data_IF_287678234971
#
_entry.id   IF_287678234971
#
_cell.length_a   1.000
_cell.length_b   1.000
_cell.length_c   1.000
_cell.angle_alpha   90.00
_cell.angle_beta   90.00
_cell.angle_gamma   90.00
#
_symmetry.space_group_name_H-M   'P 1'
#
loop_
_entity.id
_entity.type
_entity.pdbx_description
1 polymer ?
#
# COMPACT_ATOMS: atom_id res chain seq x y z
N UNK A 1 7.62 -46.28 -37.34
CA UNK A 1 7.78 -44.80 -37.13
C UNK A 1 7.22 -44.37 -35.89
N UNK A 2 8.57 -44.25 -35.12
CA UNK A 2 8.04 -43.87 -33.65
C UNK A 2 6.79 -42.76 -33.71
N UNK A 3 5.45 -42.87 -33.21
CA UNK A 3 4.40 -42.14 -32.67
C UNK A 3 4.97 -41.01 -31.52
N UNK A 4 5.38 -39.92 -32.44
CA UNK A 4 5.66 -38.92 -31.34
C UNK A 4 4.12 -38.32 -30.52
N UNK A 5 4.13 -39.24 -29.29
CA UNK A 5 3.51 -38.56 -27.77
C UNK A 5 3.54 -37.12 -27.63
N UNK A 6 2.24 -36.39 -28.31
CA UNK A 6 2.76 -35.04 -28.04
C UNK A 6 1.73 -34.12 -26.53
N UNK A 7 1.94 -33.69 -25.78
CA UNK A 7 1.36 -32.63 -24.70
C UNK A 7 -0.01 -32.97 -24.88
N UNK A 8 -0.36 -32.42 -25.71
CA UNK A 8 -1.58 -31.58 -26.56
C UNK A 8 -2.01 -32.74 -26.93
N UNK A 9 -2.33 -34.51 -27.06
CA UNK A 9 -2.84 -35.31 -26.93
C UNK A 9 -3.50 -35.73 -25.62
N UNK A 10 -2.79 -35.24 -24.37
CA UNK A 10 -3.61 -35.80 -23.07
C UNK A 10 -4.53 -35.30 -22.97
N UNK A 11 -5.69 -36.02 -22.07
CA UNK A 11 -6.33 -35.39 -21.26
C UNK A 11 -6.23 -33.89 -20.78
N UNK A 12 -7.22 -33.41 -20.76
CA UNK A 12 -6.76 -32.06 -20.03
C UNK A 12 -6.56 -32.12 -18.26
N UNK A 13 -7.02 -32.95 -17.60
CA UNK A 13 -6.89 -33.26 -16.46
C UNK A 13 -5.67 -33.75 -16.38
N UNK A 14 -4.91 -34.50 -17.31
CA UNK A 14 -3.89 -35.00 -17.48
C UNK A 14 -2.58 -33.76 -17.20
N UNK A 15 -2.40 -33.45 -18.45
CA UNK A 15 -2.32 -31.96 -18.56
C UNK A 15 -2.09 -30.86 -17.38
N UNK A 16 -3.00 -30.69 -16.54
CA UNK A 16 -3.22 -29.49 -15.72
C UNK A 16 -2.40 -30.31 -14.20
N UNK A 17 -2.57 -32.01 -14.67
CA UNK A 17 -1.58 -32.45 -12.99
C UNK A 17 -0.35 -32.51 -13.44
N UNK A 18 0.38 -32.65 -14.65
CA UNK A 18 1.63 -32.58 -14.95
C UNK A 18 1.86 -30.89 -15.08
N UNK A 19 0.89 -29.80 -15.09
CA UNK A 19 1.68 -28.51 -15.03
C UNK A 19 1.81 -28.42 -13.71
N UNK A 20 0.78 -29.14 -12.41
CA UNK A 20 0.88 -28.79 -11.10
C UNK A 20 2.51 -29.11 -10.35
N UNK A 21 3.01 -29.92 -10.85
CA UNK A 21 4.20 -30.61 -11.04
C UNK A 21 5.51 -29.70 -11.42
N UNK A 22 5.13 -28.85 -12.15
CA UNK A 22 5.96 -28.08 -13.05
C UNK A 22 5.91 -26.99 -11.97
N UNK A 23 7.17 -25.71 -12.18
CA UNK A 23 7.26 -24.59 -11.80
C UNK A 23 5.97 -23.58 -11.95
N UNK A 24 5.83 -22.75 -11.62
CA UNK A 24 4.68 -21.66 -12.22
C UNK A 24 5.34 -20.55 -13.42
N UNK A 25 6.59 -20.05 -13.71
CA UNK A 25 6.89 -19.81 -14.42
C UNK A 25 7.07 -20.44 -15.80
N UNK A 26 7.33 -21.99 -15.45
CA UNK A 26 7.43 -23.23 -16.58
C UNK A 26 5.58 -23.11 -17.50
N UNK A 27 4.54 -23.24 -16.56
CA UNK A 27 3.60 -23.25 -16.82
C UNK A 27 3.06 -22.09 -17.26
N UNK A 28 3.15 -20.89 -16.86
CA UNK A 28 3.20 -19.71 -17.53
C UNK A 28 3.18 -19.35 -19.39
N UNK A 29 5.08 -20.49 -19.28
CA UNK A 29 5.69 -20.25 -20.36
C UNK A 29 4.59 -21.62 -21.73
N UNK A 30 4.38 -22.95 -21.31
CA UNK A 30 3.96 -23.56 -21.68
C UNK A 30 2.13 -23.52 -22.07
N UNK A 31 1.70 -22.43 -21.42
CA UNK A 31 0.18 -21.92 -21.50
C UNK A 31 0.62 -20.72 -22.66
N UNK A 32 1.80 -20.96 -23.37
CA UNK A 32 1.64 -20.00 -24.30
C UNK A 32 1.77 -20.41 -25.62
N UNK A 33 2.66 -21.54 -25.78
CA UNK A 33 2.55 -22.27 -27.21
C UNK A 33 1.62 -23.25 -27.66
N UNK A 34 0.67 -23.15 -27.31
CA UNK A 34 -0.47 -23.97 -27.44
C UNK A 34 -2.01 -23.63 -26.70
N UNK A 35 -3.15 -23.47 -27.36
CA UNK A 35 -4.35 -23.94 -26.72
C UNK A 35 -4.92 -24.60 -26.11
N UNK A 36 -4.53 -25.94 -26.85
CA UNK A 36 -5.07 -26.55 -25.95
C UNK A 36 -4.46 -26.66 -24.36
N UNK A 37 -3.10 -27.00 -24.36
CA UNK A 37 -2.43 -26.79 -23.08
C UNK A 37 -2.15 -25.48 -22.11
N UNK A 38 -2.71 -24.53 -23.08
CA UNK A 38 -3.25 -22.90 -22.22
C UNK A 38 -4.72 -23.81 -21.55
N UNK A 39 -5.67 -23.86 -21.59
CA UNK A 39 -7.33 -24.36 -21.35
C UNK A 39 -7.01 -25.16 -20.16
N UNK A 40 -5.99 -25.76 -20.34
CA UNK A 40 -5.77 -27.25 -18.95
C UNK A 40 -5.20 -26.60 -18.14
N UNK A 41 -3.42 -25.79 -18.27
CA UNK A 41 -2.72 -25.57 -17.70
C UNK A 41 -3.10 -24.08 -17.00
N UNK A 42 -3.47 -22.98 -17.69
CA UNK A 42 -3.87 -21.54 -16.96
C UNK A 42 -4.79 -21.51 -16.44
N UNK A 43 -4.69 -22.34 -15.31
CA UNK A 43 -6.16 -22.65 -14.31
C UNK A 43 -5.56 -22.21 -12.71
N UNK A 44 -6.97 -21.86 -11.83
CA UNK A 44 -6.58 -21.50 -10.97
C UNK A 44 -6.05 -22.57 -9.72
N UNK A 45 -6.78 -23.26 -9.90
CA UNK A 45 -6.41 -24.92 -9.33
C UNK A 45 -5.04 -25.14 -9.21
N UNK A 46 -4.64 -25.40 -10.79
CA UNK A 46 -2.86 -25.62 -11.25
C UNK A 46 -2.01 -24.97 -9.76
N UNK A 47 -2.15 -23.80 -10.02
CA UNK A 47 -1.40 -22.23 -9.42
C UNK A 47 -1.71 -22.20 -8.11
N UNK A 48 -2.53 -22.55 -7.54
CA UNK A 48 -2.85 -22.84 -6.10
C UNK A 48 -1.85 -24.47 -5.82
N UNK A 49 -2.04 -25.53 -6.76
CA UNK A 49 -1.51 -26.43 -6.08
C UNK A 49 0.19 -26.30 -6.37
N UNK A 50 0.43 -25.05 -6.89
CA UNK A 50 2.05 -24.85 -7.36
C UNK A 50 2.57 -24.38 -6.12
N UNK A 51 1.35 -23.11 -5.70
CA UNK A 51 2.05 -22.84 -4.18
C UNK A 51 2.11 -23.28 -3.66
N UNK A 52 0.77 -24.47 -3.14
CA UNK A 52 0.66 -25.14 -1.87
C UNK A 52 2.00 -26.18 -2.02
N UNK A 53 2.42 -26.80 -3.29
CA UNK A 53 3.34 -27.37 -3.39
C UNK A 53 4.91 -26.75 -3.27
N UNK A 54 5.11 -25.92 -3.42
CA UNK A 54 6.75 -24.93 -3.20
C UNK A 54 7.14 -24.54 -1.76
N UNK A 55 5.61 -24.71 -1.05
CA UNK A 55 5.73 -24.34 0.57
C UNK A 55 6.05 -25.94 1.44
N UNK A 56 5.43 -27.17 0.97
CA UNK A 56 5.46 -27.97 1.51
C UNK A 56 7.19 -28.61 2.55
N UNK A 57 8.16 -28.23 1.85
CA UNK A 57 9.52 -28.22 1.84
C UNK A 57 10.10 -27.44 3.45
N UNK A 58 9.42 -25.96 2.84
CA UNK A 58 10.65 -24.66 3.30
C UNK A 58 9.55 -24.14 4.69
N UNK A 59 8.30 -24.11 4.66
CA UNK A 59 7.39 -23.46 5.51
C UNK A 59 6.99 -23.81 6.42
N UNK A 60 6.61 -23.43 8.06
CA UNK A 60 5.55 -23.75 8.73
C UNK A 60 4.38 -23.69 8.13
N UNK A 61 3.79 -24.72 8.48
CA UNK A 61 2.13 -25.38 7.92
C UNK A 61 1.44 -24.73 7.84
N UNK A 62 1.80 -23.62 9.02
CA UNK A 62 0.08 -22.31 9.25
C UNK A 62 0.47 -21.36 8.66
N UNK A 63 1.53 -20.85 8.29
CA UNK A 63 2.10 -19.56 7.36
C UNK A 63 1.62 -18.99 6.22
N UNK A 64 0.61 -20.21 5.83
CA UNK A 64 -0.41 -20.13 4.48
C UNK A 64 -1.41 -19.82 4.69
N UNK A 65 -2.29 -18.73 4.71
CA UNK A 65 -3.75 -18.74 4.59
C UNK A 65 -4.42 -19.34 3.23
N UNK A 66 -4.46 -19.83 3.06
CA UNK A 66 -5.02 -20.51 1.26
C UNK A 66 -6.53 -20.05 1.39
N UNK A 67 -7.18 -20.24 2.41
CA UNK A 67 -8.75 -19.46 2.40
C UNK A 67 -8.81 -18.39 2.35
N UNK A 68 -7.76 -16.93 2.53
CA UNK A 68 -7.73 -15.78 2.76
C UNK A 68 -7.60 -15.37 1.22
N UNK A 69 -6.50 -16.13 0.81
CA UNK A 69 -6.08 -16.11 -0.49
C UNK A 69 -6.88 -16.78 -1.82
N UNK A 70 -7.80 -17.62 -1.37
CA UNK A 70 -8.81 -18.13 -2.40
C UNK A 70 -9.97 -16.89 -2.31
N UNK A 71 -10.47 -16.75 -1.67
CA UNK A 71 -11.48 -15.20 -1.21
C UNK A 71 -10.95 -14.11 -2.01
N UNK A 72 -9.74 -13.64 -2.07
CA UNK A 72 -9.10 -12.16 -2.76
C UNK A 72 -8.78 -12.96 -4.77
N UNK A 73 -8.75 -13.94 -4.51
CA UNK A 73 -8.47 -14.20 -6.08
C UNK A 73 -9.79 -14.78 -6.84
N UNK A 74 -10.55 -15.11 -5.84
CA UNK A 74 -12.37 -15.32 -6.54
C UNK A 74 -11.92 -16.37 -7.66
N UNK A 75 -11.32 -17.22 -7.63
CA UNK A 75 -10.86 -18.62 -9.12
C UNK A 75 -10.53 -17.96 -10.21
N UNK A 76 -10.13 -16.33 -10.28
CA UNK A 76 -8.70 -16.13 -11.22
C UNK A 76 -7.63 -16.36 -11.44
N UNK A 77 -7.39 -17.12 -12.55
CA UNK A 77 -6.01 -17.86 -12.54
C UNK A 77 -5.10 -16.75 -12.87
N UNK A 78 -4.87 -15.59 -13.36
CA UNK A 78 -4.02 -14.99 -13.13
C UNK A 78 -3.37 -13.81 -11.79
N UNK A 79 -4.34 -14.08 -11.05
CA UNK A 79 -4.09 -13.84 -9.96
C UNK A 79 -3.65 -15.16 -9.30
N UNK A 80 -3.88 -16.14 -8.93
CA UNK A 80 -3.04 -17.28 -8.52
C UNK A 80 -1.89 -17.68 -9.16
N UNK A 81 -1.81 -17.10 -10.87
CA UNK A 81 -0.27 -17.39 -11.23
C UNK A 81 0.88 -16.24 -10.49
N UNK A 82 0.38 -15.29 -10.41
CA UNK A 82 1.37 -14.10 -9.69
C UNK A 82 1.75 -15.07 -8.27
N UNK A 83 0.56 -15.03 -7.44
CA UNK A 83 1.05 -15.53 -6.14
C UNK A 83 2.16 -16.75 -6.28
N UNK A 84 2.12 -17.23 -7.03
CA UNK A 84 3.16 -18.67 -7.42
C UNK A 84 4.05 -18.09 -7.88
N UNK A 85 4.01 -17.54 -8.75
CA UNK A 85 5.54 -16.85 -9.33
C UNK A 85 6.24 -15.86 -8.37
N UNK A 86 5.15 -15.14 -7.92
CA UNK A 86 6.38 -14.08 -6.64
C UNK A 86 6.93 -14.84 -5.78
N UNK A 87 5.80 -15.80 -5.01
CA UNK A 87 6.32 -17.33 -4.36
C UNK A 87 7.81 -17.94 -4.44
N UNK A 88 7.46 -18.59 -5.94
CA UNK A 88 8.87 -19.13 -6.38
C UNK A 88 10.29 -18.31 -6.90
N UNK A 89 9.93 -17.04 -7.17
CA UNK A 89 10.77 -16.13 -7.49
C UNK A 89 11.92 -15.59 -6.13
N UNK A 90 11.12 -15.41 -4.88
CA UNK A 90 11.84 -14.90 -3.95
C UNK A 90 12.67 -16.10 -3.27
N UNK A 91 11.79 -17.57 -3.53
CA UNK A 91 13.00 -18.58 -3.10
C UNK A 91 14.30 -19.14 -4.42
N UNK A 92 13.44 -18.66 -5.61
CA UNK A 92 15.31 -19.03 -6.30
C UNK A 92 16.18 -17.42 -5.99
N UNK A 93 15.69 -16.16 -5.79
CA UNK A 93 16.58 -15.76 -5.04
C UNK A 93 17.25 -15.37 -3.50
N UNK A 94 16.85 -16.41 -2.98
CA UNK A 94 17.14 -17.41 -1.89
C UNK A 94 18.56 -18.77 -1.95
N UNK A 95 18.08 -19.41 -2.99
CA UNK A 95 19.06 -20.23 -2.90
C UNK A 95 19.88 -19.98 -3.90
N UNK A 96 20.52 -19.00 -4.93
CA UNK A 96 21.28 -18.03 -5.24
C UNK A 96 22.13 -17.67 -4.05
N UNK A 97 21.33 -17.04 -2.99
CA UNK A 97 22.26 -16.39 -2.07
C UNK A 97 23.35 -17.32 -1.04
N UNK A 98 22.66 -18.37 -1.02
CA UNK A 98 23.14 -19.46 0.54
C UNK A 98 24.13 -20.09 -0.29
N UNK A 99 24.61 -20.09 -1.61
CA UNK A 99 25.92 -20.87 -2.10
C UNK A 99 27.03 -19.57 -2.36
N UNK A 100 26.79 -18.20 -2.12
CA UNK A 100 27.43 -17.36 -2.08
C UNK A 100 27.48 -16.82 -0.19
N UNK A 101 28.14 -17.67 0.90
CA UNK A 101 28.81 -17.09 1.79
C UNK A 101 29.73 -16.44 1.92
N UNK A 102 29.63 -15.47 1.49
CA UNK A 102 30.68 -14.12 1.45
C UNK A 102 29.96 -13.30 2.19
N UNK A 103 30.29 -12.51 3.12
CA UNK A 103 29.98 -10.88 3.37
C UNK A 103 30.28 -9.90 2.04
N UNK A 104 29.80 -10.31 0.88
CA UNK A 104 29.07 -9.70 -0.28
C UNK A 104 28.21 -10.46 -1.12
N UNK A 105 27.77 -11.53 -0.30
CA UNK A 105 26.95 -12.27 -0.98
C UNK A 105 25.73 -11.36 -1.98
N UNK A 106 25.34 -11.57 -3.45
CA UNK A 106 24.57 -10.59 -4.31
C UNK A 106 22.98 -11.27 -3.82
N UNK A 107 22.67 -10.99 -2.71
CA UNK A 107 21.29 -10.75 -2.53
C UNK A 107 20.57 -9.78 -3.52
N UNK A 108 20.08 -10.48 -4.21
CA UNK A 108 19.26 -10.23 -5.31
C UNK A 108 19.99 -8.63 -6.64
N UNK A 109 20.46 -9.81 -7.47
CA UNK A 109 21.37 -8.60 -8.60
C UNK A 109 20.83 -7.74 -9.23
N UNK A 110 19.03 -7.39 -8.93
CA UNK A 110 18.26 -6.53 -9.04
C UNK A 110 17.45 -6.67 -7.98
N UNK A 111 17.60 -5.88 -6.73
CA UNK A 111 16.75 -5.65 -5.85
C UNK A 111 15.29 -4.98 -6.28
N UNK A 112 15.15 -4.40 -7.06
CA UNK A 112 13.71 -3.98 -7.87
C UNK A 112 13.20 -4.80 -8.25
N UNK A 113 13.49 -6.45 -8.67
CA UNK A 113 13.02 -7.29 -9.35
C UNK A 113 11.97 -7.85 -7.94
N UNK A 114 12.82 -7.44 -6.38
CA UNK A 114 12.14 -8.42 -5.25
C UNK A 114 11.38 -7.20 -4.99
N UNK A 115 11.19 -6.16 -4.84
CA UNK A 115 10.84 -4.79 -4.61
C UNK A 115 9.50 -5.07 -5.61
N UNK A 116 9.62 -5.68 -6.31
CA UNK A 116 8.82 -5.77 -7.57
C UNK A 116 7.89 -6.85 -6.28
N UNK A 117 7.72 -8.36 -6.48
CA UNK A 117 7.34 -8.82 -5.31
C UNK A 117 6.53 -8.87 -4.04
N UNK A 118 6.74 -8.17 -3.49
CA UNK A 118 6.59 -8.12 -2.19
C UNK A 118 5.16 -7.85 -1.98
N UNK A 119 4.05 -7.56 -2.57
CA UNK A 119 2.91 -7.42 -2.42
C UNK A 119 2.32 -8.61 -1.99
N UNK A 120 2.44 -9.33 -3.38
CA UNK A 120 2.06 -10.77 -3.06
C UNK A 120 2.59 -11.45 -2.36
N UNK A 121 4.07 -11.30 -1.84
CA UNK A 121 4.73 -12.14 -1.08
C UNK A 121 4.20 -11.99 0.52
N UNK A 122 3.47 -10.58 0.75
CA UNK A 122 2.26 -9.98 2.08
C UNK A 122 1.38 -11.01 1.98
N UNK A 123 0.84 -10.86 0.76
CA UNK A 123 -0.34 -11.85 0.35
C UNK A 123 -0.24 -13.32 0.97
N UNK A 124 0.87 -13.80 0.48
CA UNK A 124 0.92 -15.01 0.65
C UNK A 124 1.84 -15.52 1.96
N UNK A 125 2.24 -14.53 2.46
CA UNK A 125 2.87 -14.39 4.44
C UNK A 125 4.33 -15.03 4.20
N UNK A 126 5.14 -14.79 2.61
CA UNK A 126 6.13 -15.31 2.60
C UNK A 126 7.22 -15.34 3.43
N UNK A 127 8.02 -16.32 4.12
CA UNK A 127 8.83 -16.44 5.28
C UNK A 127 10.15 -15.42 5.00
N UNK A 128 10.30 -15.30 3.49
CA UNK A 128 11.04 -13.98 2.90
C UNK A 128 10.92 -12.95 3.75
N UNK A 129 10.02 -12.53 3.87
CA UNK A 129 8.99 -10.99 4.69
C UNK A 129 9.79 -10.94 6.46
N UNK A 130 10.24 -12.32 6.90
CA UNK A 130 10.27 -12.21 8.32
C UNK A 130 11.75 -11.90 8.19
N UNK A 131 12.76 -12.61 7.24
CA UNK A 131 14.05 -12.10 7.16
C UNK A 131 14.86 -11.12 6.74
N UNK A 132 13.66 -9.84 6.98
CA UNK A 132 13.87 -8.52 7.21
C UNK A 132 14.94 -8.35 6.02
N UNK A 133 15.60 -8.95 4.63
CA UNK A 133 16.69 -8.68 3.98
C UNK A 133 15.73 -7.63 2.47
N UNK A 134 14.66 -7.50 2.43
CA UNK A 134 14.30 -6.69 1.80
C UNK A 134 14.32 -4.89 2.39
N UNK A 135 14.64 -5.27 3.66
CA UNK A 135 14.42 -3.49 4.43
C UNK A 135 15.95 -3.36 4.36
N UNK A 136 16.97 -3.68 4.14
CA UNK A 136 18.53 -2.74 3.79
C UNK A 136 18.58 -2.87 2.40
N UNK A 137 17.82 -3.38 1.70
CA UNK A 137 17.88 -3.19 0.41
C UNK A 137 16.88 -1.75 0.02
N UNK A 138 15.75 -1.90 0.28
CA UNK A 138 15.15 -0.51 0.96
C UNK A 138 15.26 0.58 1.16
N UNK A 139 16.25 0.60 2.16
CA UNK A 139 16.82 1.82 2.47
C UNK A 139 17.93 2.24 1.75
N UNK A 140 18.55 1.27 0.70
CA UNK A 140 19.60 1.59 -0.64
C UNK A 140 18.86 1.70 -1.63
N UNK A 141 18.00 2.35 -1.94
CA UNK A 141 17.04 2.66 -2.79
C UNK A 141 17.01 4.12 -3.08
N UNK A 142 17.58 4.31 -4.71
CA UNK A 142 17.93 5.24 -5.18
C UNK A 142 16.90 6.42 -5.43
N UNK A 143 16.80 7.76 -4.99
CA UNK A 143 15.64 8.83 -4.91
C UNK A 143 14.90 8.67 -5.98
N UNK A 144 15.05 8.00 -7.26
CA UNK A 144 14.34 8.14 -8.67
C UNK A 144 13.74 6.76 -9.10
N UNK A 145 13.38 6.23 -7.08
CA UNK A 145 12.43 5.06 -7.34
C UNK A 145 10.64 5.14 -7.90
N UNK A 146 10.38 4.32 -8.65
CA UNK A 146 9.04 4.71 -9.42
C UNK A 146 8.61 4.24 -8.33
N UNK A 147 6.77 5.30 -9.08
CA UNK A 147 5.71 4.58 -7.95
C UNK A 147 5.46 3.24 -7.04
N UNK A 148 5.62 2.11 -7.89
CA UNK A 148 5.09 0.88 -7.47
C UNK A 148 6.17 0.67 -6.52
N UNK A 149 7.58 0.91 -6.36
CA UNK A 149 8.78 0.51 -5.30
C UNK A 149 7.95 1.30 -4.02
N UNK A 150 7.79 2.76 -4.41
CA UNK A 150 7.33 3.78 -3.17
C UNK A 150 6.08 2.72 -2.27
N UNK A 151 4.76 2.42 -3.51
CA UNK A 151 3.75 1.40 -2.85
C UNK A 151 4.40 0.42 -1.46
N UNK A 152 5.38 -0.54 -2.50
CA UNK A 152 5.69 -1.97 -1.66
C UNK A 152 6.59 -1.10 -0.48
N UNK A 153 7.26 -0.28 -0.59
CA UNK A 153 7.97 0.40 1.06
C UNK A 153 7.07 0.56 1.93
N UNK A 154 6.05 1.64 1.54
CA UNK A 154 4.85 1.56 2.24
C UNK A 154 3.86 0.60 3.01
N UNK A 155 3.28 -1.17 2.23
CA UNK A 155 2.82 -1.88 2.80
C UNK A 155 3.86 -2.19 3.22
N UNK A 156 5.18 -2.57 2.97
CA UNK A 156 5.78 -3.69 4.03
C UNK A 156 5.99 -2.44 5.11
N UNK A 157 6.30 -1.38 5.31
CA UNK A 157 6.01 -0.47 6.44
C UNK A 157 5.18 -0.28 7.11
N UNK A 158 4.04 -1.05 6.71
CA UNK A 158 2.58 -0.91 7.75
C UNK A 158 2.85 -2.99 7.98
N UNK A 159 3.80 -3.39 7.51
CA UNK A 159 3.17 -4.74 8.44
C UNK A 159 3.74 -4.87 10.05
N UNK A 160 3.02 -5.50 11.06
CA UNK A 160 3.06 -5.52 12.18
C UNK A 160 4.39 -6.08 12.76
N UNK A 161 4.39 -6.93 11.77
CA UNK A 161 6.24 -7.67 12.63
C UNK A 161 7.17 -6.78 12.19
N UNK A 162 7.14 -5.87 11.66
CA UNK A 162 8.36 -4.77 11.80
C UNK A 162 8.96 -3.81 12.80
N UNK A 163 8.00 -4.64 14.07
CA UNK A 163 8.59 -3.53 15.09
C UNK A 163 9.89 -4.33 15.81
N UNK A 164 10.54 -5.08 15.59
CA UNK A 164 11.67 -5.55 16.16
C UNK A 164 13.19 -5.11 15.36
N UNK A 165 13.06 -4.07 14.31
CA UNK A 165 14.22 -3.57 13.45
C UNK A 165 14.17 -2.44 12.69
N UNK A 166 13.55 -1.27 13.00
CA UNK A 166 14.22 -0.36 12.19
C UNK A 166 15.22 1.10 12.57
N UNK A 167 15.95 0.58 13.71
CA UNK A 167 16.76 1.69 13.99
C UNK A 167 17.61 2.08 12.51
N UNK A 168 18.06 1.56 11.99
CA UNK A 168 18.70 2.01 10.64
C UNK A 168 18.09 2.69 9.74
N UNK A 169 17.00 2.92 9.70
CA UNK A 169 15.83 3.49 8.80
C UNK A 169 15.98 5.17 9.07
N UNK A 170 17.17 5.60 10.02
CA UNK A 170 17.29 7.22 10.13
C UNK A 170 18.25 8.04 9.40
N UNK A 171 18.34 7.39 8.34
CA UNK A 171 18.63 8.23 7.42
C UNK A 171 17.74 8.80 6.63
N UNK A 172 17.87 10.39 6.48
CA UNK A 172 16.97 11.58 7.09
C UNK A 172 15.83 11.17 6.25
N UNK A 173 14.68 11.32 6.53
CA UNK A 173 13.11 11.43 6.30
C UNK A 173 13.34 12.92 5.68
N UNK A 174 13.10 12.80 4.52
CA UNK A 174 13.62 13.86 3.44
C UNK A 174 13.12 15.25 4.16
N UNK A 175 13.91 16.23 4.27
CA UNK A 175 13.76 17.49 4.70
C UNK A 175 12.00 17.95 4.46
N UNK A 176 11.29 17.92 5.24
CA UNK A 176 9.78 17.97 4.84
C UNK A 176 9.64 18.97 4.36
N UNK A 177 10.08 20.18 3.75
CA UNK A 177 9.87 21.07 3.00
C UNK A 177 9.51 20.65 1.67
N UNK A 178 10.12 19.29 1.42
CA UNK A 178 10.51 18.47 0.10
C UNK A 178 8.73 18.02 -0.45
N UNK A 179 8.44 17.71 0.75
CA UNK A 179 7.52 16.51 0.67
C UNK A 179 5.96 17.02 0.46
N UNK A 180 5.18 16.67 -0.84
CA UNK A 180 4.19 17.90 -0.93
C UNK A 180 4.07 19.09 -1.96
N UNK A 181 5.51 19.44 -2.29
CA UNK A 181 5.45 20.13 -3.13
C UNK A 181 4.75 20.22 -4.86
N UNK A 182 4.85 18.59 -4.84
CA UNK A 182 5.12 17.97 -5.93
C UNK A 182 3.52 17.50 -6.29
N UNK A 183 3.08 16.95 -6.82
CA UNK A 183 1.61 16.34 -7.15
C UNK A 183 1.92 15.07 -7.42
N UNK A 184 2.92 14.54 -7.82
CA UNK A 184 3.20 12.92 -8.63
C UNK A 184 2.85 12.53 -7.82
N UNK A 185 3.06 11.09 -7.89
CA UNK A 185 2.24 10.04 -7.10
C UNK A 185 3.33 9.16 -6.04
N UNK A 186 4.69 9.61 -6.91
CA UNK A 186 6.08 9.39 -6.11
C UNK A 186 6.16 9.94 -4.88
N UNK A 187 5.94 11.29 -5.26
CA UNK A 187 6.37 12.01 -3.92
C UNK A 187 5.39 11.91 -2.84
N UNK A 188 4.16 11.58 -3.26
CA UNK A 188 2.71 10.93 -2.14
C UNK A 188 2.88 9.99 -1.91
N UNK A 189 3.03 9.18 -2.02
CA UNK A 189 3.82 7.63 -1.54
C UNK A 189 5.26 7.90 -1.36
N UNK A 190 5.83 8.28 -1.16
CA UNK A 190 7.33 9.19 -0.65
C UNK A 190 7.16 9.90 0.59
N UNK A 191 5.99 10.57 1.09
CA UNK A 191 5.09 11.22 2.03
C UNK A 191 4.48 10.41 2.76
N UNK A 192 3.65 9.23 2.34
CA UNK A 192 3.22 8.59 2.95
C UNK A 192 4.20 7.68 3.68
N UNK A 193 5.09 6.87 2.86
CA UNK A 193 6.45 7.06 4.03
C UNK A 193 7.41 7.36 5.07
N UNK A 194 6.85 8.33 5.22
CA UNK A 194 7.62 9.41 5.70
C UNK A 194 6.74 9.32 7.21
N UNK A 195 5.05 9.32 6.58
CA UNK A 195 4.26 9.76 7.76
C UNK A 195 4.32 8.02 8.32
N UNK A 196 4.14 7.34 7.87
CA UNK A 196 4.37 5.37 8.62
C UNK A 196 5.48 5.16 9.37
N UNK A 197 6.89 5.66 8.98
CA UNK A 197 8.08 5.65 9.93
C UNK A 197 7.79 6.67 10.95
N UNK A 198 7.79 7.87 10.58
CA UNK A 198 7.61 9.03 11.57
C UNK A 198 6.33 8.22 12.90
N UNK A 199 5.21 7.93 12.87
CA UNK A 199 4.76 7.49 13.83
C UNK A 199 4.97 6.27 14.43
N UNK A 200 5.44 5.02 13.74
CA UNK A 200 5.67 3.75 14.40
C UNK A 200 6.69 4.66 15.17
N UNK A 201 7.67 5.18 14.46
CA UNK A 201 9.10 5.69 15.68
C UNK A 201 8.24 6.25 16.99
N UNK A 202 7.66 7.43 16.99
CA UNK A 202 6.73 7.97 17.76
C UNK A 202 6.10 7.42 18.84
N UNK A 203 5.43 5.93 18.25
CA UNK A 203 4.42 5.76 18.82
C UNK A 203 4.79 4.22 19.73
N UNK A 204 6.31 3.46 19.35
CA UNK A 204 7.22 2.45 19.87
C UNK A 204 7.89 3.42 21.28
N UNK A 205 8.31 4.86 21.00
CA UNK A 205 9.01 5.63 22.15
C UNK A 205 8.33 5.94 23.09
N UNK A 206 6.24 6.43 22.70
CA UNK A 206 5.76 6.77 23.52
C UNK A 206 4.58 6.02 23.56
N UNK A 207 4.06 4.44 24.33
CA UNK A 207 3.05 3.99 24.18
C UNK A 207 1.90 4.39 24.84
N UNK A 208 2.24 5.85 25.14
CA UNK A 208 1.09 6.71 25.93
C UNK A 208 1.54 7.97 25.02
N UNK A 209 0.21 8.90 24.41
CA UNK A 209 0.55 9.60 24.04
C UNK A 209 1.01 11.11 24.59
N UNK A 210 1.44 12.27 24.36
CA UNK A 210 1.76 14.04 24.89
C UNK A 210 0.99 14.45 24.39
N UNK A 211 0.83 15.41 25.81
CA UNK A 211 1.14 15.51 27.01
C UNK A 211 0.43 14.34 27.87
N UNK A 212 0.71 14.09 28.97
CA UNK A 212 0.29 13.43 29.67
C UNK A 212 -0.54 14.20 31.04
N UNK A 213 -1.90 14.96 30.26
CA UNK A 213 -2.08 15.06 31.96
C UNK A 213 -3.43 13.90 31.73
N UNK A 214 -3.66 13.09 33.22
CA UNK A 214 -4.58 12.40 33.52
C UNK A 214 -5.82 12.59 33.12
N UNK A 215 -6.10 13.40 32.62
CA UNK A 215 -7.60 13.82 32.25
C UNK A 215 -7.82 13.71 30.52
N UNK A 216 -7.09 13.49 29.51
CA UNK A 216 -7.37 12.91 28.41
C UNK A 216 -7.00 11.22 28.42
N UNK A 217 -8.34 11.14 28.53
CA UNK A 217 -8.76 9.33 28.27
C UNK A 217 -8.82 8.57 26.92
N UNK A 218 -8.30 9.24 26.19
CA UNK A 218 -8.15 8.91 24.79
C UNK A 218 -6.40 7.48 24.52
N UNK A 219 -8.22 6.53 24.35
CA UNK A 219 -7.26 5.12 23.86
C UNK A 219 -5.87 4.96 22.78
N UNK A 220 -5.42 4.33 23.31
CA UNK A 220 -4.29 4.12 21.96
C UNK A 220 -4.69 3.14 20.97
N UNK A 221 -4.44 4.09 19.35
CA UNK A 221 -4.77 3.35 18.66
C UNK A 221 -4.09 2.57 18.05
N UNK A 222 -3.87 1.29 17.16
CA UNK A 222 -3.08 0.85 16.52
C UNK A 222 -3.26 1.78 15.42
N UNK A 223 -1.42 1.31 14.49
CA UNK A 223 -2.18 2.18 13.12
C UNK A 223 -2.17 0.42 12.26
N UNK A 224 -2.82 0.92 11.02
CA UNK A 224 -3.52 -0.34 10.55
C UNK A 224 -2.21 -0.54 9.57
N UNK A 225 -2.69 -2.12 9.93
CA UNK A 225 -1.57 -3.51 9.00
C UNK A 225 -1.71 -3.46 7.40
N UNK A 226 -0.97 -3.81 6.57
CA UNK A 226 -1.14 -3.74 5.06
C UNK A 226 -1.97 -4.27 4.61
N UNK A 227 -2.40 -5.64 5.38
CA UNK A 227 -3.69 -6.57 5.27
C UNK A 227 -4.88 -6.12 5.43
N UNK A 228 -5.01 -4.91 6.62
CA UNK A 228 -6.26 -4.50 7.21
C UNK A 228 -6.76 -3.11 6.42
N UNK A 229 -5.54 -2.77 5.02
CA UNK A 229 -6.17 -1.79 4.33
C UNK A 229 -6.75 -2.21 3.32
N UNK A 230 -7.96 -2.01 2.59
CA UNK A 230 -8.39 -2.36 1.69
C UNK A 230 -8.24 -2.11 0.41
N UNK A 231 -7.26 -2.74 -0.10
CA UNK A 231 -6.36 -2.07 -1.83
C UNK A 231 -7.74 -2.71 -2.66
N UNK A 232 -8.89 -2.99 -2.60
CA UNK A 232 -9.74 -3.68 -3.73
C UNK A 232 -10.55 -2.18 -4.61
N UNK A 233 -10.36 -2.84 -5.63
CA UNK A 233 -10.72 -1.71 -6.79
C UNK A 233 -12.29 -1.08 -6.14
N UNK A 234 -12.74 -0.34 -5.94
CA UNK A 234 -13.92 0.96 -5.50
C UNK A 234 -14.55 1.21 -6.32
N UNK A 235 -14.58 0.81 -7.65
CA UNK A 235 -15.11 0.09 -8.48
C UNK A 235 -14.68 -0.58 -10.03
N UNK A 236 -15.97 -0.93 -10.82
CA UNK A 236 -15.57 -2.32 -11.76
C UNK A 236 -14.19 -1.15 -13.09
N UNK A 237 -14.29 0.60 -13.26
CA UNK A 237 -13.25 1.25 -13.77
C UNK A 237 -11.48 1.17 -14.02
N UNK A 238 -11.23 -0.23 -12.70
CA UNK A 238 -9.67 0.05 -12.93
C UNK A 238 -9.54 -1.65 -12.04
N UNK A 239 -8.64 -1.79 -12.16
CA UNK A 239 -8.20 -2.88 -11.22
C UNK A 239 -7.42 -2.73 -10.55
N UNK A 240 -6.39 -3.07 -9.16
CA UNK A 240 -5.13 -2.93 -8.93
C UNK A 240 -4.41 -3.43 -9.53
N UNK A 241 -3.69 -2.57 -9.88
CA UNK A 241 -2.57 -2.67 -11.15
C UNK A 241 -1.79 -3.91 -10.38
N UNK A 242 -1.63 -4.96 -11.12
CA UNK A 242 -0.65 -6.17 -11.44
C UNK A 242 0.52 -5.32 -11.13
N UNK A 243 1.09 -5.56 -9.57
CA UNK A 243 2.73 -4.94 -9.39
C UNK A 243 3.07 -6.18 -9.97
N UNK A 244 4.47 -5.70 -10.87
CA UNK A 244 5.37 -6.50 -11.17
C UNK A 244 5.71 -7.04 -12.39
N UNK A 245 5.02 -6.97 -13.64
CA UNK A 245 5.42 -7.31 -15.13
C UNK A 245 6.37 -5.68 -15.56
N UNK A 246 7.35 -5.39 -15.79
CA UNK A 246 8.21 -5.14 -16.02
C UNK A 246 7.69 -5.00 -17.67
N UNK A 247 7.25 -6.62 -17.71
CA UNK A 247 7.30 -7.39 -19.20
C UNK A 247 5.80 -6.78 -19.57
N UNK A 248 4.59 -6.50 -18.80
CA UNK A 248 3.43 -5.84 -19.57
C UNK A 248 3.44 -4.94 -20.74
N UNK A 249 4.10 -3.94 -20.17
CA UNK A 249 4.73 -3.41 -21.43
C UNK A 249 5.66 -3.51 -22.21
N UNK A 250 6.32 -4.76 -21.75
CA UNK A 250 7.09 -5.20 -23.17
C UNK A 250 6.49 -6.72 -23.71
N UNK A 251 5.46 -6.76 -23.21
CA UNK A 251 4.96 -8.16 -23.74
C UNK A 251 3.66 -7.36 -24.80
N UNK A 252 3.38 -6.10 -24.48
CA UNK A 252 1.85 -6.22 -25.27
C UNK A 252 1.98 -4.98 -26.43
N UNK A 253 3.42 -5.00 -26.61
CA UNK A 253 3.85 -4.20 -28.06
C UNK A 253 3.51 -2.94 -28.23
N UNK A 254 4.93 -1.87 -28.51
CA UNK A 254 4.88 -1.21 -28.84
C UNK A 254 3.49 0.32 -28.76
N UNK A 255 3.48 0.84 -27.29
CA UNK A 255 2.64 1.78 -27.47
C UNK A 255 3.72 2.88 -26.47
N UNK A 256 4.21 4.20 -27.19
CA UNK A 256 5.01 5.36 -26.27
C UNK A 256 4.35 5.46 -25.74
N UNK A 257 2.74 5.67 -24.56
CA UNK A 257 2.60 6.38 -23.92
C UNK A 257 2.31 5.36 -22.53
N UNK A 258 3.20 4.75 -22.62
CA UNK A 258 3.31 4.24 -20.80
C UNK A 258 3.15 4.89 -20.23
N UNK A 259 2.32 5.67 -19.66
CA UNK A 259 2.01 6.02 -18.63
C UNK A 259 2.20 4.39 -17.11
N UNK A 260 2.95 4.21 -16.24
CA UNK A 260 3.07 3.33 -15.38
C UNK A 260 1.73 3.00 -14.87
N UNK A 261 1.18 1.56 -15.05
CA UNK A 261 -0.08 0.79 -14.71
C UNK A 261 -0.23 1.84 -13.67
N UNK A 262 0.63 1.89 -12.75
CA UNK A 262 0.60 2.15 -10.91
C UNK A 262 0.13 4.41 -11.09
N UNK A 263 0.79 4.71 -11.67
CA UNK A 263 0.51 6.70 -11.90
C UNK A 263 -1.55 6.19 -12.40
N UNK A 264 -1.50 5.54 -13.32
CA UNK A 264 -2.95 5.36 -13.76
C UNK A 264 -3.98 4.86 -12.47
N UNK A 265 -3.52 3.52 -12.10
CA UNK A 265 -4.03 3.24 -10.86
C UNK A 265 -4.62 4.45 -9.37
N UNK A 266 -3.61 4.50 -9.62
CA UNK A 266 -3.04 5.65 -8.26
C UNK A 266 -4.72 6.51 -8.38
N UNK A 267 -4.30 7.39 -9.48
CA UNK A 267 -5.29 8.29 -9.71
C UNK A 267 -7.04 7.60 -9.98
N UNK A 268 -6.84 6.56 -10.54
CA UNK A 268 -8.06 6.07 -10.44
C UNK A 268 -8.63 5.44 -9.57
N UNK A 269 -8.30 5.17 -8.15
CA UNK A 269 -7.93 4.99 -6.98
C UNK A 269 -8.82 5.78 -6.23
N UNK A 270 -8.13 6.91 -6.61
CA UNK A 270 -8.20 8.15 -5.39
C UNK A 270 -9.15 8.55 -5.80
N UNK A 271 -9.76 8.74 -7.36
CA UNK A 271 -10.56 9.09 -8.03
C UNK A 271 -11.52 8.68 -7.68
N UNK A 272 -11.55 7.50 -7.55
CA UNK A 272 -13.02 6.41 -7.15
C UNK A 272 -13.63 6.96 -5.68
N UNK A 273 -12.18 7.14 -4.72
CA UNK A 273 -12.35 7.30 -3.61
C UNK A 273 -13.44 8.71 -3.48
N UNK A 274 -12.27 10.06 -4.04
CA UNK A 274 -13.44 10.80 -3.71
C UNK A 274 -14.93 10.82 -4.40
N UNK A 275 -14.99 10.43 -5.73
CA UNK A 275 -16.60 10.31 -6.18
C UNK A 275 -16.92 9.54 -5.67
N UNK A 276 -17.05 8.57 -4.63
CA UNK A 276 -17.60 7.70 -3.74
C UNK A 276 -18.34 8.58 -2.36
N UNK A 277 -19.59 8.90 -2.21
CA UNK A 277 -19.77 9.45 -1.26
C UNK A 277 -19.66 8.31 0.12
N UNK A 278 -20.27 7.60 0.11
CA UNK A 278 -19.75 6.07 0.90
C UNK A 278 -18.53 6.12 1.52
N UNK A 279 -17.29 6.05 0.40
CA UNK A 279 -15.78 6.10 1.20
C UNK A 279 -15.39 7.36 1.84
N UNK A 280 -15.64 8.84 1.89
CA UNK A 280 -15.52 9.59 2.28
C UNK A 280 -16.55 9.65 3.70
N UNK A 281 -17.70 9.15 3.59
CA UNK A 281 -18.59 9.88 4.75
C UNK A 281 -18.88 8.46 5.33
N UNK A 282 -18.86 7.22 4.73
CA UNK A 282 -19.41 6.02 5.92
C UNK A 282 -18.32 5.57 7.04
N UNK A 283 -18.97 5.37 8.10
CA UNK A 283 -17.90 4.64 9.39
C UNK A 283 -17.10 5.56 9.33
N UNK A 284 -16.00 5.69 10.74
CA UNK A 284 -15.40 6.77 11.53
C UNK A 284 -13.85 6.65 10.89
N UNK A 285 -13.47 8.02 10.69
CA UNK A 285 -12.14 8.15 10.29
C UNK A 285 -11.65 8.15 11.82
N UNK A 286 -10.26 7.97 12.00
CA UNK A 286 -9.01 8.04 13.12
C UNK A 286 -7.52 8.15 12.67
N UNK A 287 -6.72 8.58 13.86
CA UNK A 287 -5.64 8.92 12.96
C UNK A 287 -4.89 9.41 14.32
N UNK A 288 -3.33 9.73 13.98
CA UNK A 288 -2.27 10.65 14.05
C UNK A 288 -1.59 11.57 13.66
N UNK A 289 -1.25 13.12 14.53
CA UNK A 289 -0.35 13.60 14.51
C UNK A 289 0.79 13.68 15.06
N UNK A 290 1.62 14.40 14.01
CA UNK A 290 2.93 14.30 14.71
C UNK A 290 3.62 15.53 14.97
N UNK A 291 4.92 16.37 15.63
CA UNK A 291 5.45 17.17 15.88
C UNK A 291 6.94 17.49 15.20
N UNK A 292 7.74 18.28 14.79
CA UNK A 292 8.54 17.94 13.90
C UNK A 292 9.43 18.56 14.31
N UNK A 293 9.07 20.13 14.85
CA UNK A 293 10.35 21.20 15.94
C UNK A 293 10.76 20.83 16.57
N UNK A 294 10.48 19.52 17.48
CA UNK A 294 10.95 18.86 18.73
C UNK A 294 12.18 18.27 18.99
N UNK A 295 12.99 18.25 17.78
CA UNK A 295 14.30 16.87 17.56
C UNK A 295 13.71 15.77 17.97
N UNK A 296 12.80 15.22 18.80
CA UNK A 296 12.24 14.31 18.88
C UNK A 296 10.62 14.29 18.44
N UNK A 297 10.56 13.04 17.44
CA UNK A 297 9.43 12.77 17.08
C UNK A 297 7.98 12.57 18.18
N UNK A 298 7.48 13.57 18.63
CA UNK A 298 6.28 14.20 19.35
C UNK A 298 4.97 13.23 18.39
N UNK A 299 4.33 12.78 19.62
CA UNK A 299 2.96 12.55 18.99
C UNK A 299 1.62 12.67 20.02
N UNK A 300 0.43 13.26 19.35
CA UNK A 300 0.10 13.66 20.59
C UNK A 300 -1.05 12.59 20.39
N UNK A 301 -1.92 12.93 21.44
CA UNK A 301 -3.06 11.27 21.62
C UNK A 301 -3.78 11.57 20.29
N UNK A 302 -4.53 10.42 19.86
CA UNK A 302 -4.82 9.88 18.60
C UNK A 302 -6.58 10.91 17.97
N UNK A 303 -6.56 11.45 17.25
CA UNK A 303 -7.59 11.72 16.72
C UNK A 303 -9.06 11.01 16.40
N UNK A 304 -9.93 10.95 17.51
CA UNK A 304 -10.71 9.96 16.95
C UNK A 304 -12.43 10.45 16.80
N UNK A 305 -12.88 9.65 16.13
CA UNK A 305 -14.52 9.84 15.77
C UNK A 305 -14.66 11.32 14.93
N UNK A 306 -13.65 11.04 13.71
CA UNK A 306 -13.48 11.68 12.63
C UNK A 306 -15.01 11.29 11.39
N UNK A 307 -16.20 12.06 11.79
CA UNK A 307 -17.30 11.79 10.79
C UNK A 307 -17.35 13.04 9.93
N UNK A 308 -16.86 12.04 8.21
CA UNK A 308 -17.19 13.46 7.66
C UNK A 308 -18.35 13.50 6.56
N UNK A 309 -18.97 14.26 6.47
CA UNK A 309 -20.49 14.75 5.89
C UNK A 309 -19.75 15.85 4.76
N UNK A 310 -20.11 15.39 3.61
CA UNK A 310 -20.07 16.23 2.45
C UNK A 310 -21.00 17.32 2.41
N UNK A 311 -20.81 18.69 2.03
CA UNK A 311 -21.66 19.44 1.90
C UNK A 311 -22.60 19.78 0.82
N UNK A 312 -21.30 19.72 0.10
CA UNK A 312 -21.91 19.51 -1.84
C UNK A 312 -21.44 17.94 -2.46
N UNK A 313 -22.31 17.55 -3.56
CA UNK A 313 -21.69 16.39 -4.01
C UNK A 313 -20.96 16.50 -4.81
N UNK A 314 -19.71 15.97 -5.82
CA UNK A 314 -18.99 16.19 -6.34
C UNK A 314 -19.97 16.36 -8.08
N UNK A 315 -19.06 17.59 -8.46
CA UNK A 315 -20.19 17.58 -10.39
C UNK A 315 -19.17 16.79 -10.98
N UNK A 316 -20.01 15.49 -11.20
CA UNK A 316 -20.01 14.38 -12.16
C UNK A 316 -19.67 14.80 -13.70
N UNK A 317 -20.43 15.96 -13.86
CA UNK A 317 -19.98 16.53 -14.97
C UNK A 317 -19.31 17.49 -15.66
N UNK A 318 -18.52 17.65 -14.46
CA UNK A 318 -16.94 19.23 -14.69
C UNK A 318 -16.73 18.46 -15.93
N UNK A 319 -16.79 19.27 -17.05
CA UNK A 319 -15.60 19.35 -18.54
C UNK A 319 -13.86 19.20 -17.72
N UNK A 320 -13.93 19.84 -17.32
CA UNK A 320 -12.93 21.24 -16.74
C UNK A 320 -11.70 19.97 -15.74
N UNK A 321 -12.47 18.59 -15.34
CA UNK A 321 -11.30 18.09 -14.45
C UNK A 321 -10.93 18.22 -12.86
N UNK A 322 -11.41 19.65 -13.09
CA UNK A 322 -11.24 20.30 -11.38
C UNK A 322 -12.94 20.37 -10.68
N UNK A 323 -12.52 19.57 -9.28
CA UNK A 323 -13.96 18.79 -8.77
C UNK A 323 -13.78 19.52 -7.57
N UNK A 324 -14.61 19.86 -6.71
CA UNK A 324 -14.31 20.89 -5.30
C UNK A 324 -15.81 19.97 -4.87
N UNK A 325 -15.40 19.50 -3.46
CA UNK A 325 -16.34 19.18 -2.61
C UNK A 325 -16.28 19.63 -1.03
N UNK A 326 -17.05 20.28 -0.12
CA UNK A 326 -17.01 21.06 0.95
C UNK A 326 -17.33 19.76 1.82
N UNK A 327 -16.14 19.38 2.85
CA UNK A 327 -16.29 18.48 3.81
C UNK A 327 -15.94 19.44 5.32
N UNK A 328 -16.84 18.72 6.12
CA UNK A 328 -17.14 18.82 7.46
C UNK A 328 -16.80 17.34 8.41
N UNK A 329 -16.18 17.59 9.40
CA UNK A 329 -16.78 16.46 10.70
C UNK A 329 -16.78 17.44 12.18
N UNK A 330 -17.96 17.14 12.54
CA UNK A 330 -18.22 17.49 13.43
C UNK A 330 -18.15 16.61 15.00
N UNK A 331 -17.87 17.21 16.05
CA UNK A 331 -17.82 15.93 17.51
C UNK A 331 -16.40 15.03 17.16
N UNK A 332 -15.51 15.58 16.30
CA UNK A 332 -14.31 14.40 16.38
C UNK A 332 -13.72 15.30 17.83
N UNK A 333 -12.94 14.86 18.38
CA UNK A 333 -12.21 14.94 19.56
C UNK A 333 -10.07 14.29 19.77
N UNK A 334 -9.63 14.94 20.01
CA UNK A 334 -8.54 13.93 20.98
C UNK A 334 -7.98 14.73 22.07
N UNK A 335 -6.89 14.36 22.64
CA UNK A 335 -6.35 14.63 23.97
C UNK A 335 -6.27 16.10 24.70
N UNK A 336 -6.47 16.97 23.04
CA UNK A 336 -6.51 18.56 24.03
C UNK A 336 -8.26 19.02 23.82
N UNK A 337 -9.17 17.84 23.34
CA UNK A 337 -10.32 18.33 23.75
C UNK A 337 -11.15 18.04 22.57
N UNK A 338 -12.27 18.21 22.02
CA UNK A 338 -13.30 18.12 21.13
C UNK A 338 -13.46 19.10 20.01
N UNK A 339 -13.15 19.02 18.93
CA UNK A 339 -12.91 19.53 17.70
C UNK A 339 -13.85 19.45 16.45
N UNK A 340 -13.61 20.43 15.37
CA UNK A 340 -14.32 20.26 14.27
C UNK A 340 -13.19 20.15 13.41
N UNK A 341 -13.35 19.76 12.14
CA UNK A 341 -12.97 19.53 11.32
C UNK A 341 -14.08 20.37 10.00
N UNK A 342 -13.50 21.56 9.04
CA UNK A 342 -14.15 22.20 7.85
C UNK A 342 -12.96 22.28 6.92
N UNK A 343 -13.53 22.15 6.07
CA UNK A 343 -12.60 22.04 4.67
C UNK A 343 -12.94 21.73 3.05
N UNK A 344 -12.41 21.70 1.99
CA UNK A 344 -12.54 21.59 0.68
C UNK A 344 -11.15 20.40 0.27
N UNK A 345 -12.57 19.58 -0.39
CA UNK A 345 -11.31 18.62 -1.00
C UNK A 345 -11.59 18.64 -2.27
N UNK A 346 -10.23 18.34 -3.04
CA UNK A 346 -10.32 19.21 -4.22
C UNK A 346 -9.75 17.73 -5.49
N UNK A 347 -10.49 17.51 -6.45
CA UNK A 347 -9.32 16.75 -7.23
C UNK A 347 -8.76 17.65 -8.48
N UNK A 348 -7.30 17.79 -8.82
CA UNK A 348 -7.01 18.58 -9.64
C UNK A 348 -5.51 17.88 -9.76
N UNK A 349 -5.22 18.35 -11.55
CA UNK A 349 -3.95 17.39 -11.64
C UNK A 349 -3.72 15.92 -11.36
N UNK A 350 -4.64 15.23 -11.52
CA UNK A 350 -4.80 13.68 -10.82
C UNK A 350 -4.72 13.20 -9.55
N UNK A 351 -4.93 14.35 -8.29
CA UNK A 351 -4.34 14.23 -7.41
C UNK A 351 -5.85 14.67 -6.53
N UNK A 352 -6.42 14.13 -5.29
CA UNK A 352 -7.01 14.78 -4.73
C UNK A 352 -6.15 15.40 -3.77
N UNK A 353 -6.96 16.62 -2.61
CA UNK A 353 -6.10 16.91 -2.10
C UNK A 353 -7.14 17.50 -1.03
N UNK A 354 -6.98 17.38 0.27
CA UNK A 354 -7.79 17.74 1.49
C UNK A 354 -7.17 19.30 2.07
N UNK A 355 -7.87 20.48 1.81
CA UNK A 355 -7.82 21.92 2.68
C UNK A 355 -8.33 21.91 3.86
N UNK A 356 -7.76 22.10 4.94
CA UNK A 356 -9.48 21.64 6.14
C UNK A 356 -8.54 22.76 7.02
N UNK A 357 -9.21 23.02 7.96
CA UNK A 357 -8.72 23.57 9.71
C UNK A 357 -9.68 22.99 10.19
N UNK A 358 -8.72 22.55 11.15
CA UNK A 358 -8.90 21.68 12.39
C UNK A 358 -9.09 23.00 13.62
N UNK A 359 -10.23 22.93 14.29
CA UNK A 359 -10.81 24.05 15.52
C UNK A 359 -11.63 23.51 16.75
N UNK A 360 -10.20 23.70 17.94
CA UNK A 360 -11.00 23.15 19.21
C UNK A 360 -12.32 24.27 19.61
N UNK A 361 -13.41 23.82 20.11
CA UNK A 361 -15.05 23.80 20.31
C UNK A 361 -14.68 24.60 21.40
N UNK A 362 -13.82 24.30 22.29
CA UNK A 362 -13.74 25.37 24.24
C UNK A 362 -12.39 26.28 23.88
N UNK A 363 -11.60 26.60 22.91
CA UNK A 363 -10.04 26.94 23.08
C UNK A 363 -9.65 27.82 21.78
N UNK A 364 -11.00 28.48 20.89
CA UNK A 364 -10.42 28.90 20.05
C UNK A 364 -9.46 28.81 19.08
N UNK A 365 -8.69 27.33 19.60
CA UNK A 365 -6.89 27.18 18.96
C UNK A 365 -7.49 26.48 17.59
N UNK A 366 -7.07 26.61 16.48
CA UNK A 366 -7.24 25.71 14.52
C UNK A 366 -5.44 25.60 14.52
N UNK A 367 -6.11 25.11 13.56
CA UNK A 367 -4.47 24.58 12.81
C UNK A 367 -5.18 24.43 11.27
N UNK A 368 -4.54 24.52 10.57
CA UNK A 368 -4.33 24.03 8.95
C UNK A 368 -3.74 23.21 8.77
N UNK A 369 -4.50 22.17 7.77
CA UNK A 369 -4.24 21.22 7.23
C UNK A 369 -3.93 20.86 5.90
N UNK A 370 -2.98 20.64 5.26
CA UNK A 370 -3.33 20.18 3.81
C UNK A 370 -2.57 19.06 3.47
N UNK A 371 -3.67 17.60 2.98
CA UNK A 371 -3.43 17.01 2.86
C UNK A 371 -3.81 16.22 1.68
N UNK A 372 -3.43 14.79 1.51
CA UNK A 372 -3.77 14.33 0.15
C UNK A 372 -4.47 12.75 0.27
N UNK A 373 -5.75 12.55 -0.32
CA UNK A 373 -5.97 11.08 -0.13
C UNK A 373 -5.66 10.14 -0.90
N UNK A 374 -5.14 9.22 -0.33
CA UNK A 374 -4.39 8.02 -0.66
C UNK A 374 -4.95 6.33 -0.32
N UNK A 375 -4.49 5.27 -1.19
CA UNK A 375 -5.19 4.35 -1.11
C UNK A 375 -4.23 3.52 0.43
N UNK A 376 -3.59 4.65 1.32
CA UNK A 376 -3.24 4.31 2.69
C UNK A 376 -4.09 5.11 3.59
N UNK A 377 -5.38 6.02 3.11
CA UNK A 377 -5.87 6.91 4.05
C UNK A 377 -5.47 8.18 3.47
N UNK A 378 -5.79 9.06 4.44
CA UNK A 378 -5.35 10.98 4.00
C UNK A 378 -4.14 11.38 4.81
N UNK A 379 -3.19 11.60 4.34
CA UNK A 379 -1.89 11.98 4.48
C UNK A 379 -1.18 13.12 4.43
N UNK A 380 -1.39 14.29 5.58
CA UNK A 380 -0.55 15.25 4.86
C UNK A 380 0.34 15.80 6.25
N UNK A 381 0.24 17.38 6.05
CA UNK A 381 0.40 18.31 7.32
C UNK A 381 -0.35 19.24 7.84
N UNK A 382 -0.20 19.91 9.17
CA UNK A 382 -0.94 20.43 9.94
C UNK A 382 0.06 21.45 10.29
N UNK A 383 0.14 22.54 10.39
CA UNK A 383 0.66 23.89 10.89
C UNK A 383 -0.75 25.18 11.34
N UNK A 384 0.02 26.12 11.03
CA UNK A 384 -0.96 27.71 11.08
C UNK A 384 -0.20 28.67 10.03
N UNK A 385 -0.89 29.31 9.99
CA UNK A 385 -1.08 30.49 8.85
C UNK A 385 -2.00 30.39 7.91
N UNK A 386 -2.61 31.35 6.87
CA UNK A 386 -3.40 30.83 5.76
C UNK A 386 -3.07 30.22 5.37
N UNK A 387 -3.87 29.72 4.38
CA UNK A 387 -3.89 28.64 3.38
C UNK A 387 -3.57 29.53 1.97
N UNK A 388 -2.34 30.12 2.15
CA UNK A 388 -2.06 31.04 0.85
C UNK A 388 -1.07 29.95 -0.05
N UNK A 389 -0.69 30.62 -1.52
CA UNK A 389 0.28 29.92 -2.31
C UNK A 389 0.88 28.97 -2.42
N UNK A 390 1.42 28.97 -0.72
CA UNK A 390 2.99 28.37 -0.71
C UNK A 390 2.40 27.17 0.80
N UNK A 391 0.88 27.00 1.29
CA UNK A 391 0.20 26.22 2.10
C UNK A 391 0.65 26.88 3.52
N UNK A 392 0.69 25.73 4.30
CA UNK A 392 0.76 26.96 6.13
C UNK A 392 2.02 26.04 6.80
N UNK A 393 2.65 26.82 7.35
CA UNK A 393 4.04 26.68 7.86
C UNK A 393 3.74 25.27 8.90
N UNK A 394 3.97 24.72 7.99
CA UNK A 394 4.32 22.72 8.15
C UNK A 394 4.93 22.88 9.96
N UNK A 395 3.91 22.35 10.93
CA UNK A 395 4.54 21.75 12.05
C UNK A 395 4.47 20.06 12.59
N UNK A 396 3.51 20.10 11.36
CA UNK A 396 4.32 18.19 11.86
C UNK A 396 2.88 17.80 10.53
N UNK A 397 3.25 16.08 10.62
CA UNK A 397 2.41 15.58 9.65
C UNK A 397 1.07 14.94 10.23
N UNK A 398 0.13 14.64 9.35
CA UNK A 398 -1.14 14.05 9.70
C UNK A 398 -1.72 12.65 8.90
N UNK A 399 -1.80 11.73 9.42
CA UNK A 399 -2.54 10.83 8.65
C UNK A 399 -3.31 10.23 9.53
N UNK A 400 -4.45 9.69 8.68
CA UNK A 400 -5.77 9.36 9.00
C UNK A 400 -6.24 8.38 8.01
N UNK A 401 -7.04 7.58 8.83
CA UNK A 401 -7.13 6.03 8.38
C UNK A 401 -8.64 5.67 8.62
N UNK A 402 -9.57 4.71 7.96
CA UNK A 402 -10.78 4.48 8.81
C UNK A 402 -10.62 3.52 9.93
N UNK A 403 -11.83 3.64 10.88
CA UNK A 403 -10.78 2.83 12.27
C UNK A 403 -11.57 1.77 11.89
N UNK A 404 -11.99 1.15 11.12
CA UNK A 404 -12.72 -0.28 10.75
C UNK A 404 -11.58 -1.08 10.28
N UNK A 405 -10.60 -0.08 9.64
CA UNK A 405 -9.44 -1.19 9.59
C UNK A 405 -8.74 -1.69 10.28
N UNK A 406 -8.36 -0.52 11.69
CA UNK A 406 -8.01 -1.32 12.60
C UNK A 406 -8.42 -2.14 13.69
N UNK A 407 -10.07 -1.96 13.83
CA UNK A 407 -10.88 -2.81 14.48
C UNK A 407 -11.04 -4.25 13.76
N UNK A 408 -11.46 -4.47 12.75
CA UNK A 408 -11.33 -5.72 11.75
C UNK A 408 -10.42 -7.32 11.85
N UNK A 409 -9.86 -7.03 13.01
CA UNK A 409 -8.65 -8.30 13.59
C UNK A 409 -9.18 -9.12 14.87
#
# INVERSE_FOLDING_TARGET
MAQTTTLELLPKELIAHIAAFCDATSVLQSSRTCRTIRAASYDALVFKEILIASQLNNWDADTLDIDAISTRAAGNPEIWARYAVADQRAWHSQESSWVLRGPGSPLIRKPQDFVSYLPELHVVKHPHLQNNLWKTQLCLMPRDQTPSVRFCVVMALLDPDGSKSYPDMEQPVLRESQLFQSNTTAAILHASISAVVTLRRALRTSLRAWPFNFAANVPHIALPTAAQIPLRPLNDNYQLPVPFSRRAVELLGNSKTSFSNWDSWYDLHNLAAFRSDAYLTSGTWCGYYTYTHTGSPMVDPPMLNIRFTMVSSPDRDSVTGDEVVELRAADAHDGHGKFELSGTMSYTNRSVRLKARKRYVDSGTSWDWDCQLTPFGIVGFWGTGELRRNGPSRQGIVWLWKQEWTEAA
#
